data_IF_503539689559
#
_entry.id   IF_503539689559
#
_cell.length_a   1.000
_cell.length_b   1.000
_cell.length_c   1.000
_cell.angle_alpha   90.00
_cell.angle_beta   90.00
_cell.angle_gamma   90.00
#
_symmetry.space_group_name_H-M   'P 1'
#
loop_
_entity.id
_entity.type
_entity.pdbx_description
1 polymer ?
#
# COMPACT_ATOMS: atom_id res chain seq x y z
N UNK A 1 -5.64 22.50 1.37
CA UNK A 1 -6.15 23.34 2.52
C UNK A 1 -5.63 22.77 3.91
N UNK A 2 -5.10 23.56 4.82
CA UNK A 2 -4.85 23.58 6.49
C UNK A 2 -5.60 22.96 7.15
N UNK A 3 -5.39 21.86 7.64
CA UNK A 3 -6.02 21.57 8.97
C UNK A 3 -5.87 22.11 10.40
N UNK A 4 -6.37 23.05 11.26
CA UNK A 4 -6.20 23.40 12.37
C UNK A 4 -5.54 22.44 12.95
N UNK A 5 -5.94 21.42 13.83
CA UNK A 5 -5.20 20.48 14.49
C UNK A 5 -3.53 20.37 13.98
N UNK A 6 -3.20 20.50 13.12
CA UNK A 6 -1.77 20.94 12.76
C UNK A 6 -1.05 21.97 12.80
N UNK A 7 -1.46 22.89 13.62
CA UNK A 7 -1.09 24.11 13.90
C UNK A 7 0.43 23.95 14.83
N UNK A 8 0.57 22.73 15.87
CA UNK A 8 1.73 22.39 16.33
C UNK A 8 2.91 21.74 15.52
N UNK A 9 2.28 21.42 14.45
CA UNK A 9 3.76 21.11 13.52
C UNK A 9 4.28 22.17 12.35
N UNK A 10 3.60 23.45 12.50
CA UNK A 10 3.46 24.68 11.60
C UNK A 10 4.85 25.62 12.47
N UNK A 11 5.73 25.95 11.77
CA UNK A 11 6.74 26.84 12.35
C UNK A 11 6.32 28.43 12.32
N UNK A 12 5.73 28.74 10.55
CA UNK A 12 5.71 30.16 10.11
C UNK A 12 4.78 30.05 9.10
N UNK A 13 4.55 30.87 8.34
CA UNK A 13 3.93 30.87 7.15
C UNK A 13 4.08 32.26 6.54
N UNK A 14 4.77 31.97 5.28
CA UNK A 14 4.94 33.24 4.41
C UNK A 14 4.18 33.01 2.58
N UNK A 15 3.58 34.01 2.25
CA UNK A 15 3.31 33.97 1.21
C UNK A 15 1.61 33.49 0.83
N UNK A 16 1.53 32.96 2.01
CA UNK A 16 -0.13 31.96 2.13
C UNK A 16 0.83 30.57 2.35
N UNK A 17 1.87 30.21 2.22
CA UNK A 17 2.43 28.76 2.58
C UNK A 17 2.98 28.31 3.67
N UNK A 18 2.55 27.24 4.46
CA UNK A 18 2.49 26.86 5.84
C UNK A 18 4.30 26.36 5.88
N UNK A 19 5.06 26.79 6.68
CA UNK A 19 6.12 26.14 6.53
C UNK A 19 6.11 25.09 7.68
N UNK A 20 6.73 23.89 7.41
CA UNK A 20 6.39 23.09 8.36
C UNK A 20 8.23 22.94 9.32
N UNK A 21 7.66 22.18 10.86
CA UNK A 21 8.97 22.98 11.90
C UNK A 21 9.79 21.35 11.14
N UNK A 22 10.46 21.88 10.96
CA UNK A 22 11.99 20.33 10.59
C UNK A 22 12.60 19.89 11.48
N UNK A 23 12.89 20.83 12.79
CA UNK A 23 13.27 20.22 14.23
C UNK A 23 12.50 19.00 14.69
N UNK A 24 10.79 18.99 14.73
CA UNK A 24 10.05 18.04 15.35
C UNK A 24 9.67 16.94 14.02
N UNK A 25 10.00 17.10 12.94
CA UNK A 25 10.55 16.34 11.92
C UNK A 25 11.17 15.32 11.73
N UNK A 26 12.44 15.87 12.25
CA UNK A 26 13.33 15.24 12.30
C UNK A 26 12.99 14.12 13.54
N UNK A 27 12.53 14.51 14.70
CA UNK A 27 12.50 14.07 15.47
C UNK A 27 11.79 12.77 15.52
N UNK A 28 10.01 12.86 14.88
CA UNK A 28 9.83 11.99 14.63
C UNK A 28 9.78 10.77 13.48
N UNK A 29 10.81 11.27 12.72
CA UNK A 29 11.45 10.84 11.41
C UNK A 29 12.30 9.23 12.52
N UNK A 30 13.19 10.24 13.35
CA UNK A 30 14.12 8.76 14.30
C UNK A 30 13.19 7.99 14.89
N UNK A 31 12.12 8.29 15.33
CA UNK A 31 11.20 7.76 15.98
C UNK A 31 10.40 6.36 15.37
N UNK A 32 10.17 6.89 13.85
CA UNK A 32 9.38 6.21 13.25
C UNK A 32 10.55 5.07 12.69
N UNK A 33 11.48 5.89 12.29
CA UNK A 33 13.09 4.60 11.97
C UNK A 33 13.13 3.68 13.12
N UNK A 34 13.34 4.09 14.61
CA UNK A 34 13.32 3.10 15.52
C UNK A 34 12.33 2.00 15.35
N UNK A 35 11.56 2.53 15.34
CA UNK A 35 10.14 1.60 15.30
C UNK A 35 10.30 0.39 14.45
N UNK A 36 10.76 1.08 13.15
CA UNK A 36 10.46 0.04 11.97
C UNK A 36 11.86 -1.06 11.82
N UNK A 37 12.61 -0.15 12.25
CA UNK A 37 14.63 -1.24 12.66
C UNK A 37 13.86 -2.40 13.60
N UNK A 38 13.07 -1.92 14.50
CA UNK A 38 12.92 -3.18 15.76
C UNK A 38 12.15 -3.93 15.03
N UNK A 39 11.04 -3.41 14.27
CA UNK A 39 9.88 -4.27 13.88
C UNK A 39 10.03 -5.33 12.94
N UNK A 40 11.27 -5.06 11.99
CA UNK A 40 12.02 -5.58 10.99
C UNK A 40 12.93 -6.63 11.79
N UNK A 41 13.32 -6.22 12.95
CA UNK A 41 14.33 -7.68 13.74
C UNK A 41 13.09 -8.53 14.49
N UNK A 42 11.77 -8.17 14.79
CA UNK A 42 11.24 -9.14 14.54
C UNK A 42 10.09 -10.14 13.30
N UNK A 43 10.92 -9.74 12.37
CA UNK A 43 10.17 -10.51 11.05
C UNK A 43 8.69 -9.98 10.71
N UNK A 44 8.53 -8.42 11.43
CA UNK A 44 7.20 -8.52 11.08
C UNK A 44 7.02 -7.54 9.49
N UNK A 45 5.72 -8.12 9.11
CA UNK A 45 5.24 -7.88 7.63
C UNK A 45 4.94 -6.17 7.66
N UNK A 46 5.42 -5.89 6.51
CA UNK A 46 5.37 -4.17 5.86
C UNK A 46 4.23 -3.86 4.74
N UNK A 47 3.60 -2.99 5.08
CA UNK A 47 2.61 -2.33 3.62
C UNK A 47 2.93 -1.00 3.38
N UNK A 48 3.50 -0.83 2.33
CA UNK A 48 3.27 0.52 1.71
C UNK A 48 2.68 0.93 0.71
N UNK A 49 1.61 2.15 1.09
CA UNK A 49 0.47 2.85 0.50
C UNK A 49 0.52 3.85 -0.53
N UNK A 50 0.67 4.36 -1.37
CA UNK A 50 0.16 5.54 -2.06
C UNK A 50 0.25 5.39 -3.63
N UNK A 51 -1.24 6.17 -3.47
CA UNK A 51 -1.88 5.91 -5.24
C UNK A 51 -1.36 7.01 -6.19
N UNK A 52 -1.03 7.93 -5.56
CA UNK A 52 -0.86 9.08 -6.27
C UNK A 52 0.19 9.08 -7.33
N UNK A 53 -0.32 9.18 -8.71
CA UNK A 53 0.24 8.72 -10.09
C UNK A 53 1.80 8.93 -9.92
N UNK A 54 2.60 10.59 -9.14
CA UNK A 54 3.73 11.07 -9.19
C UNK A 54 5.01 10.49 -8.27
N UNK A 55 4.05 9.64 -7.19
CA UNK A 55 4.50 8.98 -6.33
C UNK A 55 4.85 7.25 -6.41
N UNK A 56 3.57 6.65 -6.81
CA UNK A 56 3.22 5.57 -7.00
C UNK A 56 4.53 4.32 -7.70
N UNK A 57 5.12 5.35 -8.85
CA UNK A 57 6.34 4.14 -9.13
C UNK A 57 7.55 4.64 -8.02
N UNK A 58 7.76 5.81 -7.11
CA UNK A 58 8.55 5.74 -6.20
C UNK A 58 8.11 4.47 -5.07
N UNK A 59 6.88 4.56 -4.82
CA UNK A 59 6.66 3.60 -3.99
C UNK A 59 6.91 2.32 -4.46
N UNK A 60 6.89 1.78 -5.39
CA UNK A 60 6.94 0.46 -6.04
C UNK A 60 8.61 -0.07 -5.75
N UNK A 61 9.07 1.19 -6.63
CA UNK A 61 10.46 0.99 -6.43
C UNK A 61 10.92 1.09 -5.04
N UNK A 62 10.78 1.68 -4.18
CA UNK A 62 11.00 1.74 -2.70
C UNK A 62 10.51 0.10 -1.87
N UNK A 63 9.66 -0.26 -2.17
CA UNK A 63 9.07 -1.77 -1.90
C UNK A 63 10.17 -2.63 -2.07
N UNK A 64 9.76 -2.80 -3.72
CA UNK A 64 11.11 -3.99 -4.18
C UNK A 64 12.10 -4.18 -3.34
N UNK A 65 12.98 -3.17 -3.09
CA UNK A 65 14.46 -2.50 -2.84
C UNK A 65 14.26 -2.69 -1.38
N UNK A 66 13.47 -2.61 -0.81
CA UNK A 66 13.34 -3.01 0.92
C UNK A 66 12.33 -4.18 0.90
N UNK A 67 12.14 -5.31 -0.24
CA UNK A 67 11.28 -6.89 -0.15
C UNK A 67 10.14 -6.77 0.94
N UNK A 68 8.72 -5.34 0.42
CA UNK A 68 8.17 -5.03 1.04
C UNK A 68 7.22 -5.60 0.20
N UNK A 69 5.73 -5.43 0.68
CA UNK A 69 4.37 -5.17 -0.03
C UNK A 69 4.10 -3.85 -0.30
N UNK A 70 3.27 -3.86 -1.23
CA UNK A 70 2.91 -2.04 -1.57
C UNK A 70 1.47 -2.26 -2.35
N UNK A 71 1.11 -1.19 -2.63
CA UNK A 71 -0.33 -0.41 -3.21
C UNK A 71 0.04 0.47 -3.71
N UNK A 72 0.74 0.77 -4.92
CA UNK A 72 0.50 2.27 -5.68
C UNK A 72 -0.29 2.54 -6.79
N UNK A 73 -1.44 1.37 -6.83
CA UNK A 73 -2.55 1.81 -8.02
C UNK A 73 -3.99 2.39 -7.18
N UNK A 74 -4.55 1.60 -7.32
CA UNK A 74 -5.75 1.67 -6.72
C UNK A 74 -5.68 0.97 -4.95
N UNK A 75 -5.94 1.46 -3.53
CA UNK A 75 -6.96 1.02 -2.77
C UNK A 75 -8.46 0.49 -3.23
N UNK A 76 -8.49 -0.49 -2.61
CA UNK A 76 -9.89 -1.28 -2.69
C UNK A 76 -10.32 -1.25 -1.16
N UNK A 77 -11.31 -0.65 -1.07
CA UNK A 77 -11.98 -0.73 0.72
C UNK A 77 -12.28 -1.88 0.69
N UNK A 78 -11.86 -2.74 1.59
CA UNK A 78 -12.08 -3.68 2.55
C UNK A 78 -11.06 -4.65 2.58
N UNK A 79 -10.02 -4.16 2.08
CA UNK A 79 -8.47 -5.01 1.61
C UNK A 79 -8.34 -5.85 2.71
N UNK A 80 -7.84 -5.14 4.13
CA UNK A 80 -7.41 -5.63 5.16
C UNK A 80 -8.44 -5.62 5.93
N UNK A 81 -9.88 -5.19 6.03
CA UNK A 81 -10.78 -5.36 7.13
C UNK A 81 -11.79 -6.86 6.67
N UNK A 82 -11.56 -6.74 5.26
CA UNK A 82 -12.57 -8.05 4.85
C UNK A 82 -11.28 -9.23 4.16
N UNK A 83 -10.09 -9.43 5.29
CA UNK A 83 -9.35 -10.24 5.23
C UNK A 83 -9.59 -11.75 3.85
N UNK A 84 -10.59 -12.27 4.52
CA UNK A 84 -10.72 -13.48 3.86
C UNK A 84 -11.20 -13.61 2.51
N UNK A 85 -11.89 -12.29 1.79
CA UNK A 85 -12.16 -12.04 0.53
C UNK A 85 -11.03 -11.35 -0.11
N UNK A 86 -10.41 -10.77 0.35
CA UNK A 86 -9.05 -10.50 -0.08
C UNK A 86 -8.24 -11.72 -0.40
N UNK A 87 -8.13 -12.80 0.38
CA UNK A 87 -6.70 -14.02 0.49
C UNK A 87 -7.50 -14.64 -1.02
N UNK A 88 -9.10 -14.81 -0.77
CA UNK A 88 -9.86 -15.77 -2.01
C UNK A 88 -8.97 -15.29 -3.19
N UNK A 89 -9.27 -13.77 -3.09
CA UNK A 89 -9.32 -12.97 -4.30
C UNK A 89 -7.48 -13.03 -5.00
N UNK A 90 -6.59 -12.82 -4.06
CA UNK A 90 -5.37 -13.19 -3.91
C UNK A 90 -4.87 -14.99 -4.88
N UNK A 91 -5.73 -15.72 -3.99
CA UNK A 91 -5.46 -17.35 -4.56
C UNK A 91 -5.92 -17.29 -6.23
N UNK A 92 -6.95 -16.62 -6.04
CA UNK A 92 -7.91 -16.93 -7.62
C UNK A 92 -6.52 -15.97 -8.96
N UNK A 93 -6.08 -14.89 -8.10
CA UNK A 93 -4.58 -14.67 -9.20
C UNK A 93 -3.59 -15.11 -9.09
N UNK A 94 -2.70 -15.65 -8.10
CA UNK A 94 -2.08 -16.68 -7.99
C UNK A 94 -2.07 -18.13 -8.90
N UNK A 95 -3.46 -18.63 -8.94
CA UNK A 95 -4.14 -19.68 -10.19
C UNK A 95 -3.51 -18.73 -11.59
N UNK A 96 -4.72 -17.81 -11.81
CA UNK A 96 -4.28 -17.89 -13.15
C UNK A 96 -2.84 -17.18 -13.72
N UNK A 97 -1.83 -17.05 -12.93
CA UNK A 97 -1.15 -16.60 -13.33
C UNK A 97 -0.23 -18.20 -13.66
N UNK A 98 -0.37 -18.85 -13.02
CA UNK A 98 0.00 -20.53 -13.12
C UNK A 98 -0.49 -21.02 -14.54
N UNK A 99 -1.85 -20.53 -14.59
CA UNK A 99 -2.26 -21.55 -15.72
C UNK A 99 -2.02 -20.58 -16.87
N UNK A 100 -1.76 -19.33 -16.77
CA UNK A 100 -1.27 -18.44 -18.09
C UNK A 100 0.33 -19.33 -18.43
N UNK A 101 0.83 -19.36 -17.39
CA UNK A 101 2.63 -20.14 -17.27
C UNK A 101 2.47 -21.51 -18.05
N UNK A 102 1.28 -22.00 -17.80
CA UNK A 102 1.18 -23.89 -18.40
C UNK A 102 0.28 -23.85 -20.09
N UNK A 103 0.06 -22.07 -20.54
CA UNK A 103 0.14 -22.34 -21.64
C UNK A 103 -1.77 -22.60 -21.68
N UNK A 104 -2.32 -22.95 -20.74
CA UNK A 104 -3.70 -23.21 -20.99
C UNK A 104 -4.63 -22.45 -21.43
N UNK A 105 -4.15 -21.21 -21.39
CA UNK A 105 -4.76 -20.00 -22.05
C UNK A 105 -5.27 -20.39 -24.07
N UNK A 106 -4.03 -20.72 -24.34
CA UNK A 106 -3.99 -20.94 -25.69
C UNK A 106 -5.13 -21.97 -26.16
N UNK A 107 -5.57 -23.15 -25.45
CA UNK A 107 -6.71 -24.31 -25.70
C UNK A 107 -7.87 -23.13 -25.54
N UNK A 108 -7.94 -21.98 -25.14
CA UNK A 108 -9.53 -21.48 -24.87
C UNK A 108 -9.96 -20.63 -25.90
N UNK A 109 -11.54 -20.78 -25.95
CA UNK A 109 -11.28 -19.59 -27.54
C UNK A 109 -11.18 -18.26 -27.45
N UNK A 110 -10.93 -17.92 -28.66
CA UNK A 110 -10.59 -16.33 -28.32
C UNK A 110 -11.07 -15.70 -27.43
N UNK A 111 -12.13 -15.58 -27.46
CA UNK A 111 -12.72 -14.95 -26.70
C UNK A 111 -12.89 -14.78 -25.05
N UNK A 112 -12.92 -16.13 -24.91
CA UNK A 112 -12.60 -16.73 -22.71
C UNK A 112 -11.07 -16.34 -23.19
N UNK A 113 -10.43 -16.54 -23.89
CA UNK A 113 -9.25 -16.37 -23.63
C UNK A 113 -8.54 -14.39 -23.56
N UNK A 114 -9.20 -13.63 -23.64
CA UNK A 114 -9.45 -12.34 -24.13
C UNK A 114 -9.90 -11.82 -22.92
N UNK A 115 -11.14 -12.69 -22.06
CA UNK A 115 -11.69 -12.11 -20.97
C UNK A 115 -10.35 -12.37 -19.92
N UNK A 116 -9.99 -13.46 -19.83
CA UNK A 116 -9.01 -13.72 -18.74
C UNK A 116 -7.81 -13.32 -18.31
N UNK A 117 -7.68 -12.80 -19.76
CA UNK A 117 -6.19 -11.82 -20.17
C UNK A 117 -6.78 -10.56 -19.19
N UNK A 118 -7.51 -10.03 -19.46
CA UNK A 118 -8.47 -8.92 -18.92
C UNK A 118 -8.54 -8.74 -17.79
N UNK A 119 -8.58 -9.96 -17.08
CA UNK A 119 -8.96 -9.93 -15.58
C UNK A 119 -7.11 -10.23 -14.81
N UNK A 120 -6.35 -10.65 -15.26
CA UNK A 120 -5.32 -10.57 -15.36
C UNK A 120 -4.67 -9.75 -15.00
N UNK A 121 -4.43 -8.54 -16.04
CA UNK A 121 -4.00 -7.61 -16.15
C UNK A 121 -4.77 -6.53 -14.94
N UNK A 122 -6.09 -6.59 -14.68
CA UNK A 122 -6.54 -6.16 -14.05
C UNK A 122 -6.11 -6.57 -12.17
N UNK A 123 -5.95 -7.51 -12.19
CA UNK A 123 -5.16 -8.30 -10.68
C UNK A 123 -3.90 -7.85 -10.69
N UNK A 124 -3.21 -7.80 -11.78
CA UNK A 124 -1.49 -7.31 -12.00
C UNK A 124 -1.75 -5.89 -11.27
N UNK A 125 -2.48 -5.09 -12.16
CA UNK A 125 -2.26 -3.21 -11.40
C UNK A 125 -2.78 -3.03 -10.12
N UNK A 126 -3.73 -4.23 -9.70
CA UNK A 126 -3.97 -3.64 -8.18
C UNK A 126 -3.66 -4.63 -7.17
N UNK A 127 -3.75 -5.70 -7.56
CA UNK A 127 -2.80 -6.86 -6.36
C UNK A 127 -1.61 -7.08 -6.43
N UNK A 128 -0.98 -6.70 -7.47
CA UNK A 128 0.26 -7.27 -7.71
C UNK A 128 1.80 -7.00 -6.67
N UNK A 129 1.29 -5.53 -6.22
CA UNK A 129 2.35 -5.28 -4.86
C UNK A 129 1.94 -6.17 -3.71
N UNK A 130 0.72 -7.00 -3.32
CA UNK A 130 0.28 -8.23 -2.02
C UNK A 130 0.33 -8.98 -2.45
N UNK A 131 0.50 -9.64 -3.90
CA UNK A 131 0.38 -11.03 -4.60
C UNK A 131 1.57 -11.71 -3.85
N UNK A 132 2.64 -11.64 -2.65
CA UNK A 132 2.95 -12.33 -1.88
C UNK A 132 2.23 -12.32 0.01
N UNK A 133 1.66 -11.30 0.46
CA UNK A 133 1.26 -11.53 1.60
C UNK A 133 0.26 -12.93 1.74
N UNK A 134 0.43 -13.17 2.75
CA UNK A 134 -0.19 -14.45 3.45
C UNK A 134 -1.35 -14.27 4.56
N UNK A 135 -0.89 -12.95 5.36
CA UNK A 135 -2.25 -12.33 6.35
C UNK A 135 -2.02 -11.26 6.30
N UNK A 136 -2.48 -10.54 7.07
CA UNK A 136 -2.54 -8.97 7.66
C UNK A 136 -1.00 -8.56 8.05
N UNK A 137 -0.94 -7.47 7.41
CA UNK A 137 0.09 -6.54 7.39
C UNK A 137 0.41 -6.29 9.10
N UNK A 138 1.50 -6.23 9.48
CA UNK A 138 2.06 -5.79 11.49
C UNK A 138 1.49 -4.27 11.10
N UNK A 139 2.60 -3.18 9.96
CA UNK A 139 2.98 -2.49 9.92
C UNK A 139 2.58 -1.83 8.59
N UNK A 140 2.02 -0.79 8.77
CA UNK A 140 1.08 -0.02 7.03
C UNK A 140 2.11 1.45 7.47
N UNK A 141 2.64 1.82 6.01
CA UNK A 141 3.39 3.31 5.59
C UNK A 141 2.54 3.53 4.43
N UNK A 142 1.88 4.88 5.14
CA UNK A 142 0.94 5.66 3.90
C UNK A 142 1.73 6.87 3.29
N UNK A 143 1.69 6.99 2.03
CA UNK A 143 2.18 8.44 1.90
C UNK A 143 1.60 9.48 1.52
N UNK A 144 0.25 9.62 1.65
CA UNK A 144 -0.94 10.70 1.61
C UNK A 144 -2.18 10.17 2.53
N UNK A 145 -2.28 10.40 3.92
CA UNK A 145 -3.43 10.41 4.58
C UNK A 145 -4.62 10.52 3.96
N UNK A 146 -4.84 12.09 3.31
CA UNK A 146 -6.03 12.44 2.78
C UNK A 146 -6.39 11.78 1.39
N UNK A 147 -5.70 11.37 0.37
CA UNK A 147 -5.69 10.46 -0.74
C UNK A 147 -5.84 9.03 -0.30
N UNK A 148 -5.27 8.51 1.18
CA UNK A 148 -5.54 6.97 1.02
C UNK A 148 -6.35 6.81 2.75
N UNK A 149 -7.30 7.85 3.05
CA UNK A 149 -8.19 7.94 4.09
C UNK A 149 -9.07 6.34 4.30
N UNK A 150 -9.38 5.88 3.51
CA UNK A 150 -9.66 4.55 3.77
C UNK A 150 -8.95 3.56 3.83
N UNK A 151 -7.50 3.09 3.66
CA UNK A 151 -6.29 2.35 4.28
C UNK A 151 -5.90 3.10 5.58
N UNK A 152 -6.13 4.12 5.81
CA UNK A 152 -6.02 4.74 7.70
C UNK A 152 -6.94 4.27 8.31
N UNK A 153 -8.42 4.25 7.60
CA UNK A 153 -9.21 3.82 8.72
C UNK A 153 -9.50 2.33 8.92
N UNK A 154 -9.06 1.29 7.48
CA UNK A 154 -8.92 0.48 7.72
C UNK A 154 -8.14 -0.34 9.04
N UNK A 155 -7.15 0.43 8.98
CA UNK A 155 -5.83 0.14 9.90
C UNK A 155 -6.04 0.79 11.35
N UNK A 156 -6.94 1.54 11.41
CA UNK A 156 -7.41 2.29 12.54
C UNK A 156 -8.66 0.80 13.42
N UNK A 157 -9.34 0.60 12.56
CA UNK A 157 -10.62 -0.39 12.65
C UNK A 157 -9.70 -1.82 13.26
N UNK A 158 -8.49 -2.22 12.42
CA UNK A 158 -7.71 -3.12 13.12
C UNK A 158 -6.84 -2.84 13.72
N UNK A 159 -6.45 -1.78 14.94
CA UNK A 159 -5.38 -1.33 15.77
C UNK A 159 -3.98 -1.59 15.03
N UNK A 160 -4.16 -1.99 13.76
CA UNK A 160 -2.82 -2.07 13.01
C UNK A 160 -2.06 -0.23 12.91
N UNK A 161 -0.79 -0.37 13.67
CA UNK A 161 0.84 0.71 13.72
C UNK A 161 0.40 1.54 11.83
N UNK A 162 0.63 2.22 12.12
CA UNK A 162 0.74 3.49 11.03
C UNK A 162 1.35 4.34 11.01
N UNK A 163 2.53 4.55 10.37
CA UNK A 163 3.31 5.90 9.96
C UNK A 163 3.11 6.09 8.40
N UNK A 164 2.74 7.18 9.06
CA UNK A 164 2.01 8.58 7.67
C UNK A 164 2.97 10.23 7.59
N UNK A 165 2.80 10.07 5.86
CA UNK A 165 2.98 11.46 5.64
C UNK A 165 2.30 12.39 5.48
#
# INVERSE_FOLDING_TARGET
>A
KWNPKMALYISAERKHRHIINLTKTARFLYEACNLVFYAVSRGKQFLIVGTNKIRADLVEQAAIKAQCHFVNKKWTGGTLTNWSITEARLQKFRNLIIEEKAGRLECLPKKDAAVVKRQLSRFQKNLGGIKYMRGLPDIVIILDQNEEYKALQECINLGIPTICL
#
